data_IF_374103009220
#
_entry.id   IF_374103009220
#
_cell.length_a   1.000
_cell.length_b   1.000
_cell.length_c   1.000
_cell.angle_alpha   90.00
_cell.angle_beta   90.00
_cell.angle_gamma   90.00
#
_symmetry.space_group_name_H-M   'P 1'
#
loop_
_entity.id
_entity.type
_entity.pdbx_description
1 polymer ?
#
# COMPACT_ATOMS: atom_id res chain seq x y z
N UNK A 1 -5.23 3.53 3.47
CA UNK A 1 -4.16 3.03 3.27
C UNK A 1 -4.33 1.39 4.09
N UNK A 2 -3.92 0.75 2.90
CA UNK A 2 -3.96 -1.23 3.58
C UNK A 2 -2.95 -1.47 4.12
N UNK A 3 -2.94 -2.21 5.43
CA UNK A 3 -1.96 -3.04 6.12
C UNK A 3 -2.28 -4.51 6.17
N UNK A 4 -1.32 -4.79 5.94
CA UNK A 4 -1.00 -6.49 6.38
C UNK A 4 -0.66 -6.55 7.64
N UNK A 5 -0.98 -7.53 8.53
CA UNK A 5 -0.61 -7.95 10.01
C UNK A 5 -0.31 -9.32 9.85
N UNK A 6 0.78 -9.43 9.94
CA UNK A 6 1.28 -11.04 10.43
C UNK A 6 1.63 -11.38 11.71
N UNK A 7 1.14 -12.67 12.53
CA UNK A 7 0.78 -12.14 13.72
C UNK A 7 0.42 -13.73 13.79
N UNK A 8 1.29 -15.21 14.82
CA UNK A 8 0.55 -16.09 14.79
C UNK A 8 -0.51 -16.31 16.31
N UNK A 9 -0.21 -15.08 17.58
CA UNK A 9 -1.18 -15.27 18.65
C UNK A 9 -2.43 -14.03 17.93
N UNK A 10 -3.34 -15.08 17.42
CA UNK A 10 -4.74 -14.48 17.03
C UNK A 10 -5.28 -13.12 18.14
N UNK A 11 -5.61 -13.15 19.18
CA UNK A 11 -5.94 -12.39 20.09
C UNK A 11 -5.31 -10.86 19.96
N UNK A 12 -3.66 -10.58 19.66
CA UNK A 12 -3.13 -9.90 19.13
C UNK A 12 -2.98 -8.83 17.91
N UNK A 13 -3.23 -9.97 16.64
CA UNK A 13 -3.22 -10.15 15.51
C UNK A 13 -4.92 -9.29 15.12
N UNK A 14 -5.73 -9.65 15.78
CA UNK A 14 -6.98 -9.24 16.03
C UNK A 14 -7.00 -7.99 16.79
N UNK A 15 -6.44 -7.60 17.71
CA UNK A 15 -6.04 -6.52 18.30
C UNK A 15 -5.93 -5.17 17.76
N UNK A 16 -4.69 -5.55 16.92
CA UNK A 16 -3.86 -4.49 16.00
C UNK A 16 -5.02 -4.26 14.72
N UNK A 17 -5.55 -5.38 14.11
CA UNK A 17 -6.40 -4.82 13.22
C UNK A 17 -7.49 -3.76 13.72
N UNK A 18 -7.94 -4.29 14.76
CA UNK A 18 -9.04 -3.20 15.51
C UNK A 18 -8.40 -1.71 15.75
N UNK A 19 -7.14 -2.10 15.93
CA UNK A 19 -6.46 0.02 16.22
C UNK A 19 -6.00 0.21 14.81
N UNK A 20 -6.01 -0.56 14.06
CA UNK A 20 -5.63 -0.02 12.33
C UNK A 20 -7.24 0.66 11.90
N UNK A 21 -8.17 -0.20 11.62
CA UNK A 21 -9.82 0.28 11.61
C UNK A 21 -10.09 0.94 12.17
N UNK A 22 -9.94 1.59 13.12
CA UNK A 22 -10.06 2.24 14.16
C UNK A 22 -9.84 4.15 13.93
N UNK A 23 -8.47 3.79 13.01
CA UNK A 23 -7.28 5.15 11.99
C UNK A 23 -7.79 5.37 10.95
N UNK A 24 -8.77 4.26 10.48
CA UNK A 24 -9.19 4.70 8.88
C UNK A 24 -8.29 3.75 8.31
N UNK A 25 -7.09 2.85 8.64
CA UNK A 25 -6.99 2.32 7.91
C UNK A 25 -7.52 1.23 7.43
N UNK A 26 -7.42 0.27 6.37
CA UNK A 26 -7.37 -0.93 6.05
C UNK A 26 -6.91 -2.31 6.09
N UNK A 27 -7.01 -3.12 7.67
CA UNK A 27 -6.35 -3.73 7.79
C UNK A 27 -6.58 -5.64 7.75
N UNK A 28 -5.61 -6.44 7.32
CA UNK A 28 -6.02 -7.87 7.10
C UNK A 28 -4.72 -8.45 8.13
N UNK A 29 -5.43 -9.64 8.55
CA UNK A 29 -4.34 -10.44 9.42
C UNK A 29 -4.33 -11.45 8.75
N UNK A 30 -2.83 -12.31 9.05
CA UNK A 30 -2.63 -13.95 8.96
C UNK A 30 -1.95 -14.29 9.88
N UNK A 31 -1.76 -15.41 10.12
CA UNK A 31 -1.56 -16.07 11.13
C UNK A 31 -0.54 -16.80 11.22
N UNK A 32 0.29 -16.83 10.23
CA UNK A 32 1.73 -17.49 9.65
C UNK A 32 2.57 -17.08 8.55
N UNK A 33 3.94 -16.76 8.90
CA UNK A 33 4.56 -16.87 7.94
C UNK A 33 4.33 -17.46 6.20
N UNK A 34 4.06 -18.37 5.96
CA UNK A 34 3.84 -18.78 4.89
C UNK A 34 2.61 -17.90 3.54
N UNK A 35 1.89 -17.84 4.62
CA UNK A 35 0.76 -17.57 4.30
C UNK A 35 0.46 -15.73 3.74
N UNK A 36 1.13 -15.28 4.97
CA UNK A 36 1.62 -13.98 4.98
C UNK A 36 2.16 -13.41 4.09
N UNK A 37 3.61 -14.36 3.39
CA UNK A 37 4.61 -14.06 2.49
C UNK A 37 3.30 -14.17 1.38
N UNK A 38 2.73 -14.67 1.12
CA UNK A 38 1.60 -15.27 -0.44
C UNK A 38 1.22 -14.00 -0.62
N UNK A 39 0.65 -13.38 0.51
CA UNK A 39 -0.61 -12.03 0.81
C UNK A 39 0.32 -10.92 0.51
N UNK A 40 1.65 -10.56 0.67
CA UNK A 40 2.55 -9.30 0.93
C UNK A 40 3.24 -9.09 -0.40
N UNK A 41 3.09 -10.89 -1.42
CA UNK A 41 3.55 -10.85 -2.94
C UNK A 41 2.47 -10.22 -3.74
N UNK A 42 1.13 -10.01 -3.14
CA UNK A 42 0.23 -9.37 -3.96
C UNK A 42 0.56 -7.95 -4.52
N UNK A 43 1.36 -7.23 -3.69
CA UNK A 43 1.65 -5.65 -3.74
C UNK A 43 0.46 -4.97 -3.33
N UNK A 44 -0.59 -5.36 -2.88
CA UNK A 44 -1.65 -4.31 -2.75
C UNK A 44 -1.42 -3.66 -1.53
N UNK A 45 -0.86 -3.87 -0.31
CA UNK A 45 -0.58 -3.37 0.99
C UNK A 45 0.41 -2.42 0.77
N UNK A 46 0.26 -1.31 1.38
CA UNK A 46 1.12 -0.08 1.70
C UNK A 46 2.21 0.02 3.26
N UNK A 47 2.01 -1.12 4.23
CA UNK A 47 3.04 -1.25 4.74
C UNK A 47 2.26 -3.14 5.62
N UNK A 48 3.54 -3.42 6.21
CA UNK A 48 3.25 -4.57 6.98
C UNK A 48 3.67 -4.40 8.22
N UNK A 49 2.74 -5.12 9.01
CA UNK A 49 3.24 -5.41 10.64
C UNK A 49 3.28 -7.05 10.90
N UNK A 50 4.54 -7.22 11.01
CA UNK A 50 5.39 -8.18 11.27
C UNK A 50 5.57 -8.98 12.38
N UNK A 51 5.27 -10.05 12.84
CA UNK A 51 6.22 -10.70 14.19
C UNK A 51 7.30 -11.51 13.36
N UNK A 52 8.54 -11.05 14.66
CA UNK A 52 9.40 -12.41 14.41
C UNK A 52 9.59 -13.08 14.13
N UNK A 53 8.95 -13.78 15.27
CA UNK A 53 8.58 -15.01 15.98
C UNK A 53 7.26 -15.93 15.07
N UNK A 54 7.16 -16.14 13.76
CA UNK A 54 6.01 -16.79 13.42
C UNK A 54 6.39 -18.40 13.63
N UNK A 55 5.08 -19.33 12.88
CA UNK A 55 5.60 -20.75 12.76
C UNK A 55 5.92 -20.82 11.34
N UNK A 56 6.42 -21.74 11.04
CA UNK A 56 7.37 -22.39 10.25
C UNK A 56 7.63 -21.44 8.88
N UNK A 57 8.43 -20.49 8.96
CA UNK A 57 9.14 -19.16 8.66
C UNK A 57 8.87 -18.25 9.42
N UNK A 58 10.05 -17.99 10.07
CA UNK A 58 10.76 -16.46 10.68
C UNK A 58 10.45 -15.01 9.92
N UNK A 59 10.08 -14.00 10.51
CA UNK A 59 9.70 -12.73 10.08
C UNK A 59 10.55 -12.33 9.43
N UNK A 60 12.04 -12.39 9.73
CA UNK A 60 13.29 -11.67 9.30
C UNK A 60 13.70 -12.72 7.93
N UNK A 61 13.41 -14.29 7.56
CA UNK A 61 13.30 -14.59 6.58
C UNK A 61 12.27 -14.16 5.76
N UNK A 62 11.38 -13.98 6.35
CA UNK A 62 9.87 -13.43 5.06
C UNK A 62 10.13 -12.11 4.62
N UNK A 63 10.89 -11.02 5.68
CA UNK A 63 11.32 -9.65 4.90
C UNK A 63 12.60 -9.50 3.90
N UNK A 64 13.44 -11.05 4.25
CA UNK A 64 14.58 -11.11 3.36
C UNK A 64 13.82 -11.64 1.73
N UNK A 65 12.70 -12.59 1.76
CA UNK A 65 12.14 -12.94 0.83
C UNK A 65 12.02 -11.76 0.18
N UNK A 66 11.27 -11.38 0.86
CA UNK A 66 10.33 -9.64 0.09
C UNK A 66 11.65 -8.99 -0.83
N UNK A 67 12.33 -8.77 -0.09
CA UNK A 67 13.20 -7.76 -1.04
C UNK A 67 14.09 -8.33 -2.16
N UNK A 68 14.58 -9.86 -1.50
CA UNK A 68 15.15 -10.44 -3.25
C UNK A 68 13.91 -10.73 -4.32
N UNK A 69 12.32 -10.67 -4.07
CA UNK A 69 11.75 -10.17 -4.91
C UNK A 69 11.38 -8.57 -5.85
N UNK A 70 11.95 -7.88 -5.08
CA UNK A 70 11.82 -6.69 -5.30
C UNK A 70 10.41 -6.23 -4.64
N UNK A 71 10.08 -6.51 -3.69
CA UNK A 71 8.79 -5.85 -2.99
C UNK A 71 9.48 -4.80 -2.20
N UNK A 72 9.49 -3.54 -1.78
CA UNK A 72 9.61 -2.60 -1.10
C UNK A 72 8.61 -2.50 -0.34
N UNK A 73 7.77 -2.66 -0.06
CA UNK A 73 6.38 -2.36 0.93
C UNK A 73 7.47 -2.36 2.63
N UNK A 74 6.90 -0.76 3.20
CA UNK A 74 7.53 -1.12 4.46
C UNK A 74 7.28 -2.12 5.07
N UNK A 75 8.46 -2.36 6.04
CA UNK A 75 7.88 -3.61 6.83
C UNK A 75 8.28 -2.84 8.90
N UNK A 76 7.58 -2.81 9.64
CA UNK A 76 7.12 -2.56 10.99
C UNK A 76 7.48 -4.35 11.79
N UNK A 77 8.46 -4.49 12.47
CA UNK A 77 8.64 -5.86 12.99
C UNK A 77 8.38 -5.50 14.55
N UNK A 78 7.56 -6.49 14.80
CA UNK A 78 7.30 -6.84 16.43
C UNK A 78 8.17 -7.91 17.03
N UNK A 79 8.37 -7.18 17.98
CA UNK A 79 9.53 -8.36 18.59
C UNK A 79 9.28 -8.54 20.26
N UNK A 80 9.26 -9.46 21.13
CA UNK A 80 9.04 -9.84 22.41
C UNK A 80 10.95 -9.39 22.64
N UNK A 81 11.50 -9.37 21.89
CA UNK A 81 13.34 -8.95 22.14
C UNK A 81 13.63 -8.17 22.24
N UNK A 82 14.54 -7.92 23.14
CA UNK A 82 14.44 -6.58 23.75
C UNK A 82 16.37 -6.41 23.23
N UNK A 83 16.97 -7.67 23.10
CA UNK A 83 18.33 -7.55 22.85
C UNK A 83 18.87 -6.31 21.40
N UNK A 84 19.97 -5.95 21.29
CA UNK A 84 20.17 -4.88 20.80
C UNK A 84 20.78 -5.82 19.19
N UNK A 85 20.92 -6.79 19.66
CA UNK A 85 21.68 -7.51 18.36
C UNK A 85 20.42 -8.62 17.52
N UNK A 86 19.27 -8.70 18.56
CA UNK A 86 17.91 -9.07 17.13
C UNK A 86 17.85 -7.98 16.47
N UNK A 87 17.72 -6.54 17.18
CA UNK A 87 17.48 -5.17 16.55
C UNK A 87 18.39 -5.04 15.37
N UNK A 88 19.40 -5.44 15.23
CA UNK A 88 20.30 -5.20 14.26
C UNK A 88 20.06 -6.22 13.25
N UNK A 89 19.93 -7.32 13.92
CA UNK A 89 19.89 -8.34 12.75
C UNK A 89 18.65 -8.57 12.19
N UNK A 90 17.49 -7.95 12.62
CA UNK A 90 16.01 -7.53 11.67
C UNK A 90 16.38 -6.27 10.88
N UNK A 91 17.25 -5.03 10.84
CA UNK A 91 17.60 -3.95 9.97
C UNK A 91 18.18 -4.38 8.99
N UNK A 92 19.32 -5.53 9.16
CA UNK A 92 20.43 -6.43 8.15
C UNK A 92 19.71 -6.91 7.34
N UNK A 93 18.25 -7.77 7.77
CA UNK A 93 16.85 -8.36 7.34
C UNK A 93 16.26 -7.48 5.86
N UNK A 94 16.28 -6.30 6.48
CA UNK A 94 15.77 -5.28 5.36
C UNK A 94 14.00 -4.77 5.90
N UNK A 95 13.95 -4.83 6.83
CA UNK A 95 12.84 -3.97 7.95
C UNK A 95 13.44 -3.13 8.24
N UNK A 96 12.46 -1.73 7.65
CA UNK A 96 12.19 -0.57 7.81
C UNK A 96 12.72 -0.09 9.36
N UNK A 97 11.62 -0.53 10.63
CA UNK A 97 11.62 0.03 11.68
C UNK A 97 11.50 -0.98 12.53
N UNK A 98 11.18 -1.44 13.53
CA UNK A 98 11.18 -2.07 14.67
C UNK A 98 10.63 -1.78 16.08
N UNK A 99 9.71 -2.66 16.54
CA UNK A 99 9.18 -2.07 18.02
C UNK A 99 8.68 -3.12 18.60
N UNK A 100 9.17 -3.14 20.29
CA UNK A 100 9.37 -4.17 21.06
C UNK A 100 7.38 -4.51 21.23
N UNK A 101 7.29 -5.73 21.98
CA UNK A 101 6.04 -5.99 22.79
C UNK A 101 6.40 -6.10 24.18
N UNK A 102 5.46 -5.67 24.64
CA UNK A 102 4.17 -4.89 24.47
C UNK A 102 4.35 -3.58 24.18
N UNK A 103 3.58 -2.72 23.08
CA UNK A 103 3.21 -1.63 22.90
C UNK A 103 2.05 -0.72 23.25
N UNK A 104 2.11 0.46 22.92
CA UNK A 104 0.69 0.99 22.92
C UNK A 104 0.21 1.26 21.77
N UNK A 105 -0.87 1.49 21.37
CA UNK A 105 -1.58 1.63 19.99
C UNK A 105 -1.18 2.86 19.74
N UNK A 106 -1.20 4.04 20.10
CA UNK A 106 -0.52 5.09 19.57
C UNK A 106 1.24 5.08 18.95
N UNK A 107 1.69 4.72 19.45
CA UNK A 107 3.09 4.32 18.85
C UNK A 107 3.23 3.48 17.78
N UNK A 108 1.88 2.40 17.78
CA UNK A 108 2.36 1.38 16.49
C UNK A 108 1.63 2.53 15.63
N UNK A 109 0.31 3.19 15.66
CA UNK A 109 0.03 4.28 14.46
C UNK A 109 1.12 5.28 14.25
N UNK A 110 1.61 5.99 15.01
CA UNK A 110 2.98 6.74 15.07
C UNK A 110 3.81 6.31 13.95
N UNK A 111 4.35 4.87 14.36
CA UNK A 111 5.30 4.32 13.30
C UNK A 111 5.35 4.11 12.53
N UNK A 112 3.61 3.60 12.13
CA UNK A 112 3.30 2.97 10.60
C UNK A 112 2.87 4.42 9.45
N UNK A 113 3.00 5.53 10.43
CA UNK A 113 2.48 7.14 9.29
C UNK A 113 3.70 7.27 9.13
N UNK A 114 5.06 7.28 10.26
CA UNK A 114 6.27 7.63 9.55
C UNK A 114 6.86 6.36 8.65
N UNK A 115 7.06 5.09 8.86
CA UNK A 115 7.19 4.86 7.44
C UNK A 115 6.51 4.62 6.11
N UNK A 116 5.24 4.94 5.86
CA UNK A 116 4.91 5.01 4.68
C UNK A 116 5.09 6.55 4.10
N UNK A 117 5.44 7.57 5.08
CA UNK A 117 5.85 8.80 4.97
C UNK A 117 7.22 8.71 4.07
N UNK A 118 8.39 7.86 4.74
CA UNK A 118 9.63 7.52 4.26
C UNK A 118 9.31 6.80 3.05
N UNK A 119 8.55 5.82 2.73
CA UNK A 119 8.49 4.80 1.53
C UNK A 119 7.68 5.77 0.25
N UNK A 120 7.05 6.79 0.07
CA UNK A 120 7.05 7.64 -0.60
C UNK A 120 7.58 8.80 -1.23
N UNK A 121 8.52 8.41 -1.09
CA UNK A 121 9.68 9.90 -1.41
C UNK A 121 9.52 10.97 -0.82
N UNK A 122 10.63 11.63 0.02
CA UNK A 122 10.55 13.16 0.69
C UNK A 122 9.72 14.39 -0.53
N UNK A 123 8.45 14.28 -0.40
CA UNK A 123 7.83 15.75 -1.03
C UNK A 123 6.44 15.73 -0.40
N UNK A 124 6.07 16.81 0.14
CA UNK A 124 4.81 17.50 0.89
C UNK A 124 4.06 16.43 1.46
N UNK A 125 3.66 16.50 2.55
CA UNK A 125 2.74 15.91 3.47
C UNK A 125 1.25 15.98 2.52
N UNK A 126 1.19 14.45 2.04
CA UNK A 126 -0.37 14.16 2.14
C UNK A 126 -1.19 14.74 0.08
N UNK A 127 0.59 14.83 -0.82
CA UNK A 127 0.28 14.71 -2.19
C UNK A 127 0.95 13.79 -2.66
N UNK A 128 0.50 13.12 -3.88
CA UNK A 128 1.11 12.38 -4.54
C UNK A 128 0.67 12.74 -6.20
N UNK A 129 1.85 13.19 -6.71
CA UNK A 129 2.05 13.75 -7.92
C UNK A 129 2.64 12.93 -9.05
N UNK A 130 2.02 13.10 -10.12
CA UNK A 130 2.67 12.53 -11.31
C UNK A 130 2.68 13.03 -12.73
N UNK A 131 3.60 13.13 -13.72
CA UNK A 131 3.33 13.87 -14.97
C UNK A 131 2.23 15.42 -14.75
N UNK A 132 1.26 15.54 -15.13
CA UNK A 132 0.77 16.94 -15.15
C UNK A 132 -0.51 16.97 -13.92
N UNK A 133 -0.21 16.00 -13.24
CA UNK A 133 -1.36 15.94 -12.00
C UNK A 133 -0.91 15.41 -10.90
N UNK A 134 -1.67 15.62 -9.89
CA UNK A 134 -1.52 16.37 -8.50
C UNK A 134 -2.90 15.38 -7.75
N UNK A 135 -2.41 14.15 -6.76
CA UNK A 135 -3.73 13.95 -5.96
C UNK A 135 -3.93 14.28 -4.54
N UNK A 136 -4.93 14.79 -4.23
CA UNK A 136 -4.35 15.07 -2.49
C UNK A 136 -5.58 14.61 -1.80
N UNK A 137 -4.73 13.59 -0.68
CA UNK A 137 -4.96 12.27 0.50
C UNK A 137 -5.74 12.73 1.04
N UNK A 138 -5.72 14.19 1.57
CA UNK A 138 -6.83 15.04 2.65
C UNK A 138 -7.86 14.74 2.29
N UNK A 139 -8.18 15.83 0.94
CA UNK A 139 -8.97 16.44 0.28
C UNK A 139 -9.82 15.46 -0.60
N UNK A 140 -9.08 14.16 -0.88
CA UNK A 140 -9.97 13.66 -2.09
C UNK A 140 -9.80 14.39 -3.49
N UNK A 141 -9.04 15.50 -3.73
CA UNK A 141 -9.30 16.27 -4.82
C UNK A 141 -7.75 15.72 -5.67
N UNK A 142 -7.79 15.96 -7.10
CA UNK A 142 -7.25 15.45 -8.34
C UNK A 142 -7.36 16.73 -9.15
N UNK A 143 -6.06 17.26 -9.21
CA UNK A 143 -5.41 18.61 -9.93
C UNK A 143 -4.74 18.19 -11.39
N UNK A 144 -4.88 19.36 -12.02
CA UNK A 144 -3.82 19.28 -13.07
C UNK A 144 -3.35 20.46 -12.85
N UNK A 145 -1.71 19.97 -12.90
CA UNK A 145 -0.70 21.48 -12.24
C UNK A 145 -0.42 22.47 -13.47
N UNK A 146 -0.83 21.99 -14.62
CA UNK A 146 -0.80 23.11 -15.91
C UNK A 146 -1.64 23.79 -16.05
N UNK A 147 -3.40 23.33 -16.07
CA UNK A 147 -4.59 24.47 -15.67
C UNK A 147 -4.91 24.72 -14.74
N UNK A 148 -4.45 24.22 -13.72
CA UNK A 148 -5.23 24.54 -12.27
C UNK A 148 -6.62 24.00 -12.22
N UNK A 149 -7.18 23.02 -12.99
CA UNK A 149 -8.25 22.76 -13.21
C UNK A 149 -8.20 21.51 -11.77
N UNK A 150 -9.18 21.25 -11.26
CA UNK A 150 -9.43 20.35 -10.17
C UNK A 150 -10.82 19.89 -10.08
N UNK A 151 -10.69 18.43 -9.21
CA UNK A 151 -12.08 17.85 -9.23
C UNK A 151 -11.88 17.00 -8.43
N UNK A 152 -13.12 16.49 -7.51
CA UNK A 152 -13.01 16.05 -6.71
C UNK A 152 -13.22 14.46 -6.89
N UNK A 153 -12.82 13.16 -6.47
CA UNK A 153 -12.99 12.14 -6.47
C UNK A 153 -13.69 11.46 -5.29
N UNK A 154 -14.44 10.11 -6.08
CA UNK A 154 -15.46 9.26 -4.72
C UNK A 154 -13.90 8.57 -4.41
N UNK A 155 -14.06 8.05 -3.17
CA UNK A 155 -13.65 6.79 -2.41
C UNK A 155 -12.44 5.83 -3.39
N UNK A 156 -13.46 5.20 -4.29
CA UNK A 156 -13.10 4.14 -5.25
C UNK A 156 -12.08 4.33 -6.58
N UNK A 157 -12.43 5.79 -6.99
CA UNK A 157 -11.96 6.16 -8.13
C UNK A 157 -10.46 7.01 -7.44
N UNK A 158 -10.14 7.42 -6.24
CA UNK A 158 -9.29 7.62 -5.66
C UNK A 158 -8.07 6.66 -5.07
N UNK A 159 -8.66 5.47 -4.45
CA UNK A 159 -7.76 4.43 -4.54
C UNK A 159 -7.02 3.77 -5.21
N UNK A 160 -8.45 3.89 -6.58
CA UNK A 160 -7.60 3.58 -8.16
C UNK A 160 -5.93 4.72 -8.58
N UNK A 161 -6.67 5.61 -8.61
CA UNK A 161 -5.56 6.73 -8.78
C UNK A 161 -4.70 6.44 -7.90
N UNK A 162 -4.57 6.50 -6.59
CA UNK A 162 -3.40 6.24 -5.77
C UNK A 162 -2.44 5.18 -6.21
N UNK A 163 -3.35 4.18 -6.60
CA UNK A 163 -2.80 2.84 -6.44
C UNK A 163 -1.83 3.08 -7.80
N UNK A 164 -2.11 3.16 -8.71
CA UNK A 164 -1.48 3.87 -9.68
C UNK A 164 -0.30 4.88 -9.74
N UNK A 165 -0.51 5.65 -9.00
CA UNK A 165 0.68 6.81 -8.73
C UNK A 165 1.93 6.01 -7.97
N UNK A 166 1.35 5.13 -6.79
CA UNK A 166 2.33 4.88 -6.01
C UNK A 166 3.08 3.29 -6.76
N UNK A 167 2.38 3.04 -8.33
CA UNK A 167 3.13 1.43 -8.77
C UNK A 167 3.34 2.28 -10.89
N UNK A 168 3.81 3.69 -10.60
CA UNK A 168 4.10 4.21 -11.59
C UNK A 168 5.23 3.33 -12.69
N UNK A 169 4.42 2.91 -13.77
CA UNK A 169 5.42 2.35 -15.11
C UNK A 169 5.17 1.07 -15.07
N UNK A 170 4.38 0.36 -14.11
CA UNK A 170 3.86 -0.77 -13.98
C UNK A 170 2.15 -1.26 -14.07
N UNK A 171 2.46 -2.22 -14.97
CA UNK A 171 1.24 -3.16 -15.13
C UNK A 171 0.50 -3.43 -13.90
N UNK A 172 -0.72 -2.89 -13.62
CA UNK A 172 -1.70 -3.32 -12.45
C UNK A 172 -2.60 -4.06 -13.19
N UNK A 173 -2.61 -5.34 -12.54
CA UNK A 173 -4.08 -6.80 -12.82
C UNK A 173 -5.19 -6.23 -12.26
N UNK A 174 -6.17 -6.74 -12.88
CA UNK A 174 -7.66 -6.63 -12.52
C UNK A 174 -7.50 -7.30 -11.11
N UNK A 175 -7.34 -8.33 -10.79
CA UNK A 175 -7.19 -8.57 -9.17
C UNK A 175 -6.60 -7.69 -8.79
N UNK A 176 -5.42 -7.24 -8.81
CA UNK A 176 -4.63 -6.51 -7.60
C UNK A 176 -5.24 -5.21 -7.66
N UNK A 177 -6.26 -4.34 -8.65
CA UNK A 177 -6.85 -3.48 -8.48
C UNK A 177 -7.87 -3.56 -7.66
N UNK A 178 -8.72 -4.53 -7.84
CA UNK A 178 -10.22 -4.92 -7.22
C UNK A 178 -9.83 -5.47 -5.85
N UNK A 179 -8.89 -5.64 -5.34
CA UNK A 179 -8.17 -6.25 -3.90
C UNK A 179 -7.95 -4.89 -3.35
N UNK A 180 -7.28 -4.10 -4.26
CA UNK A 180 -6.64 -2.60 -2.99
C UNK A 180 -7.92 -1.68 -2.98
N UNK A 181 -8.73 -1.67 -3.71
CA UNK A 181 -9.96 -0.95 -3.39
C UNK A 181 -11.18 -1.42 -3.19
N UNK A 182 -11.51 -3.12 -3.22
CA UNK A 182 -12.41 -3.82 -2.41
C UNK A 182 -12.16 -4.74 -1.13
N UNK A 183 -10.79 -4.92 -1.07
CA UNK A 183 -9.88 -6.21 0.10
C UNK A 183 -10.12 -7.20 -0.51
N UNK A 184 -9.67 -8.43 -0.01
CA UNK A 184 -9.40 -9.97 -0.68
C UNK A 184 -10.86 -10.78 -0.85
N UNK A 185 -12.18 -10.59 -0.21
CA UNK A 185 -13.24 -11.02 -0.19
C UNK A 185 -14.71 -10.66 -0.87
N UNK A 186 -13.59 -9.95 -2.66
CA UNK A 186 -14.63 -8.95 -3.12
C UNK A 186 -15.18 -9.81 -4.61
N UNK A 187 -15.24 -11.05 -4.14
CA UNK A 187 -15.51 -12.05 -5.43
C UNK A 187 -16.76 -11.05 -6.31
N UNK A 188 -17.95 -10.59 -5.36
CA UNK A 188 -19.22 -9.84 -6.04
C UNK A 188 -18.90 -8.44 -6.65
N UNK A 189 -17.27 -7.95 -6.26
CA UNK A 189 -17.24 -6.26 -6.74
C UNK A 189 -15.93 -6.29 -8.28
N UNK A 190 -16.06 -7.65 -8.84
CA UNK A 190 -14.88 -8.19 -9.88
C UNK A 190 -15.52 -7.12 -11.08
N UNK A 191 -16.55 -7.20 -11.20
CA UNK A 191 -16.81 -6.91 -12.63
C UNK A 191 -17.84 -5.06 -12.15
N UNK A 192 -17.17 -4.24 -11.23
CA UNK A 192 -17.34 -2.97 -11.22
C UNK A 192 -16.19 -2.51 -11.23
N UNK A 193 -14.81 -3.12 -11.31
CA UNK A 193 -14.33 -1.92 -11.48
C UNK A 193 -13.79 -1.46 -13.00
N UNK A 194 -14.43 -1.85 -13.73
CA UNK A 194 -14.43 -1.64 -15.43
C UNK A 194 -15.21 0.09 -15.22
N UNK A 195 -16.05 -0.24 -14.38
CA UNK A 195 -17.15 1.43 -14.06
C UNK A 195 -16.03 2.53 -13.66
N UNK A 196 -15.39 2.05 -12.39
CA UNK A 196 -14.73 2.95 -11.83
C UNK A 196 -13.53 3.33 -12.57
N UNK A 197 -12.56 2.84 -13.15
CA UNK A 197 -11.61 2.83 -14.18
C UNK A 197 -12.23 4.27 -15.23
N UNK A 198 -13.49 3.78 -15.68
CA UNK A 198 -14.45 4.76 -16.44
C UNK A 198 -14.60 5.95 -16.09
N UNK A 199 -15.33 5.94 -14.80
CA UNK A 199 -15.18 7.51 -13.88
C UNK A 199 -14.14 7.83 -13.98
N UNK A 200 -12.90 7.24 -13.15
CA UNK A 200 -11.84 7.86 -13.23
C UNK A 200 -10.81 8.40 -14.33
N UNK A 201 -11.33 8.09 -15.09
CA UNK A 201 -10.49 8.15 -17.08
C UNK A 201 -11.34 9.69 -17.31
N UNK A 202 -13.19 9.76 -17.10
CA UNK A 202 -13.74 11.31 -17.34
C UNK A 202 -12.96 12.42 -16.28
N UNK A 203 -12.56 11.94 -15.04
CA UNK A 203 -12.11 12.79 -14.33
C UNK A 203 -11.06 13.39 -14.93
N UNK A 204 -9.73 12.40 -15.38
CA UNK A 204 -8.64 12.97 -15.92
C UNK A 204 -9.06 13.81 -17.02
N UNK A 205 -9.61 13.26 -18.00
CA UNK A 205 -10.68 14.25 -18.87
C UNK A 205 -11.01 15.36 -18.46
N UNK A 206 -11.89 15.49 -17.57
CA UNK A 206 -11.96 16.81 -17.22
C UNK A 206 -11.22 17.96 -16.82
N UNK A 207 -10.48 17.43 -16.13
CA UNK A 207 -9.04 18.44 -15.40
C UNK A 207 -8.14 18.91 -16.75
N UNK A 208 -8.71 18.44 -17.81
CA UNK A 208 -7.86 18.18 -19.45
C UNK A 208 -6.21 17.38 -18.94
N UNK A 209 -6.11 16.65 -18.26
CA UNK A 209 -4.87 15.89 -18.26
C UNK A 209 -4.37 15.34 -19.50
N UNK A 210 -3.24 15.18 -19.89
CA UNK A 210 -2.68 13.95 -20.46
C UNK A 210 -2.32 12.53 -20.03
N UNK A 211 -2.78 12.31 -18.97
CA UNK A 211 -2.50 11.19 -18.18
C UNK A 211 -3.46 10.52 -18.58
N UNK A 212 -3.19 9.15 -18.80
CA UNK A 212 -4.40 7.93 -19.29
C UNK A 212 -4.02 7.01 -18.82
N UNK A 213 -5.57 5.99 -18.23
CA UNK A 213 -5.21 4.80 -17.58
C UNK A 213 -5.57 3.77 -18.94
N UNK A 214 -4.56 3.05 -19.56
CA UNK A 214 -5.01 2.01 -20.41
C UNK A 214 -4.79 0.55 -20.27
N UNK A 215 -5.93 0.19 -21.25
CA UNK A 215 -5.96 -1.12 -21.01
C UNK A 215 -4.82 -1.99 -21.89
N UNK A 216 -3.58 -3.14 -20.89
CA UNK A 216 -2.83 -4.21 -21.65
C UNK A 216 -3.69 -5.46 -21.96
N UNK A 217 -4.09 -5.72 -22.66
CA UNK A 217 -5.17 -6.84 -23.35
C UNK A 217 -4.30 -8.21 -22.67
N UNK A 218 -4.94 -8.65 -21.91
CA UNK A 218 -4.91 -9.89 -21.30
C UNK A 218 -4.24 -10.12 -19.85
N UNK A 219 -3.91 -8.69 -19.49
CA UNK A 219 -2.63 -8.05 -18.52
C UNK A 219 -3.26 -7.54 -17.62
N UNK A 220 -3.92 -6.43 -17.54
CA UNK A 220 -4.52 -5.54 -16.87
C UNK A 220 -4.00 -4.08 -17.53
N UNK A 221 -4.10 -2.87 -16.45
CA UNK A 221 -4.02 -1.71 -16.78
C UNK A 221 -2.91 -0.78 -16.47
N UNK A 222 -2.33 0.32 -16.67
CA UNK A 222 -1.64 0.56 -17.02
C UNK A 222 -1.49 2.24 -17.01
N UNK A 223 -1.38 3.36 -15.93
CA UNK A 223 -1.53 4.81 -15.74
C UNK A 223 0.32 5.07 -16.57
N UNK A 224 -0.27 5.88 -18.28
CA UNK A 224 0.60 6.72 -18.36
C UNK A 224 0.87 8.05 -18.43
N UNK A 225 1.91 8.82 -17.76
CA UNK A 225 1.96 10.01 -17.66
C UNK A 225 2.37 10.79 -18.52
N UNK A 226 2.41 12.48 -18.87
CA UNK A 226 2.66 12.86 -20.25
C UNK A 226 3.99 12.85 -19.99
N UNK A 227 4.76 13.24 -18.91
CA UNK A 227 6.56 13.69 -18.62
C UNK A 227 7.32 12.59 -19.12
N UNK A 228 7.15 11.42 -18.83
CA UNK A 228 7.99 9.40 -18.91
C UNK A 228 8.50 9.23 -20.15
N UNK A 229 8.96 10.73 -20.91
CA UNK A 229 9.79 10.08 -22.14
C UNK A 229 11.05 9.31 -21.86
N UNK A 230 10.94 8.18 -22.16
CA UNK A 230 11.98 7.12 -21.62
C UNK A 230 13.30 7.27 -22.15
N UNK A 231 14.42 8.04 -21.61
CA UNK A 231 15.91 8.07 -21.81
C UNK A 231 16.47 7.01 -22.08
#
# INVERSE_FOLDING_TARGET
MNVLVIEDERNLADAIVHILEGDSYHAEAFYDGRSGLRAALSGTYDAIVLDVMLPGMDGTELVHELRRQGIAVPVLMLTARTSTDDKVRGLDAGADDYMTKPFEADELLARLRALVRRSGGMNDEAQLSGGDIVLDETTLTLRNVHTGESVRLGDKEFRILEYFLRNRGRILTRDQLVQRVWGYDSDAEYNKIEVYLTFTRKKLAFIGSDAKIKAVRGVGYELQLPDEVRS
#
